data_IF_378150774257
#
_entry.id   IF_378150774257
#
_cell.length_a   1.000
_cell.length_b   1.000
_cell.length_c   1.000
_cell.angle_alpha   90.00
_cell.angle_beta   90.00
_cell.angle_gamma   90.00
#
_symmetry.space_group_name_H-M   'P 1'
#
loop_
_entity.id
_entity.type
_entity.pdbx_description
1 polymer ?
#
# COMPACT_ATOMS: atom_id res chain seq x y z
N UNK A 1 2.31 -18.44 5.09
CA UNK A 1 2.20 -18.52 6.24
C UNK A 1 1.38 -17.29 6.78
N UNK A 2 0.09 -18.20 7.50
CA UNK A 2 -0.99 -17.10 7.94
C UNK A 2 -0.68 -15.92 9.09
N UNK A 3 -0.62 -14.66 9.02
CA UNK A 3 -0.52 -14.20 10.20
C UNK A 3 -1.51 -13.64 10.72
N UNK A 4 -2.18 -14.00 11.99
CA UNK A 4 -3.19 -13.59 13.07
C UNK A 4 -2.83 -12.45 13.59
N UNK A 5 -3.41 -11.46 13.16
CA UNK A 5 -3.40 -9.78 13.56
C UNK A 5 -4.55 -9.92 15.21
N UNK A 6 -3.87 -9.53 15.54
CA UNK A 6 -5.21 -9.30 17.11
C UNK A 6 -5.25 -8.01 18.04
N UNK A 7 -6.52 -7.43 17.84
CA UNK A 7 -6.52 -6.08 18.63
C UNK A 7 -7.69 -6.48 19.70
N UNK A 8 -7.15 -6.37 20.94
CA UNK A 8 -7.86 -6.11 22.45
C UNK A 8 -8.57 -7.92 22.62
N UNK A 9 -7.75 -8.86 21.87
CA UNK A 9 -7.92 -10.54 22.12
C UNK A 9 -8.65 -10.59 21.17
N UNK A 10 -9.86 -9.91 19.95
CA UNK A 10 -10.42 -10.13 18.78
C UNK A 10 -9.52 -10.15 17.51
N UNK A 11 -9.43 -11.47 16.75
CA UNK A 11 -9.11 -11.74 15.72
C UNK A 11 -9.49 -10.46 14.66
N UNK A 12 -8.12 -9.94 13.77
CA UNK A 12 -8.78 -9.31 12.59
C UNK A 12 -8.73 -9.63 11.66
N UNK A 13 -9.78 -10.34 11.11
CA UNK A 13 -9.83 -10.95 9.90
C UNK A 13 -9.68 -9.48 8.99
N UNK A 14 -8.38 -9.45 8.69
CA UNK A 14 -8.14 -8.94 7.33
C UNK A 14 -6.90 -9.38 6.29
N UNK A 15 -7.11 -9.61 5.02
CA UNK A 15 -5.88 -10.11 4.14
C UNK A 15 -4.92 -8.93 4.52
N UNK A 16 -4.12 -9.42 4.16
CA UNK A 16 -2.92 -8.66 4.09
C UNK A 16 -2.99 -7.68 2.77
N UNK A 17 -3.45 -8.00 1.73
CA UNK A 17 -3.58 -7.50 0.01
C UNK A 17 -4.80 -6.24 0.55
N UNK A 18 -5.45 -6.38 0.93
CA UNK A 18 -6.30 -5.32 1.13
C UNK A 18 -6.02 -4.22 2.69
N UNK A 19 -5.12 -4.59 3.53
CA UNK A 19 -4.67 -3.17 3.93
C UNK A 19 -3.60 -2.75 3.17
N UNK A 20 -2.27 -3.42 2.54
CA UNK A 20 -1.80 -2.89 1.49
C UNK A 20 -2.86 -2.10 0.76
N UNK A 21 -4.05 -2.06 0.14
CA UNK A 21 -4.61 -1.72 -0.82
C UNK A 21 -5.37 -0.23 -0.47
N UNK A 22 -5.39 -0.64 0.90
CA UNK A 22 -6.40 0.81 1.86
C UNK A 22 -5.49 1.82 2.28
N UNK A 23 -4.44 1.21 2.40
CA UNK A 23 -3.15 2.45 2.84
C UNK A 23 -2.79 3.18 1.73
N UNK A 24 -2.12 2.22 0.56
CA UNK A 24 -2.46 2.92 -0.44
C UNK A 24 -3.15 3.81 -1.46
N UNK A 25 -4.42 3.47 -0.81
CA UNK A 25 -5.68 4.51 -1.28
C UNK A 25 -5.79 5.84 -0.44
N UNK A 26 -5.48 5.57 0.71
CA UNK A 26 -5.22 6.75 1.61
C UNK A 26 -4.05 7.38 1.47
N UNK A 27 -2.75 6.89 0.84
CA UNK A 27 -1.44 7.48 0.44
C UNK A 27 -1.86 8.47 -0.86
N UNK A 28 -2.14 7.86 -1.92
CA UNK A 28 -2.92 8.58 -2.83
C UNK A 28 -4.01 9.55 -3.32
N UNK A 29 -4.39 9.51 -2.08
CA UNK A 29 -5.88 10.17 -1.79
C UNK A 29 -6.93 9.76 -3.05
N UNK A 30 -7.24 8.86 -2.84
CA UNK A 30 -7.89 7.81 -3.60
C UNK A 30 -9.24 7.98 -3.28
N UNK A 31 -10.57 8.31 -4.03
CA UNK A 31 -11.98 8.08 -3.48
C UNK A 31 -11.98 6.81 -3.21
N UNK A 32 -13.48 6.61 -2.62
CA UNK A 32 -13.66 4.94 -2.69
C UNK A 32 -13.85 4.19 -3.91
N UNK A 33 -14.53 4.98 -4.92
CA UNK A 33 -14.69 3.60 -5.78
C UNK A 33 -13.85 4.40 -7.04
N UNK A 34 -12.14 4.72 -6.81
CA UNK A 34 -11.38 5.00 -7.80
C UNK A 34 -10.74 3.23 -8.05
N UNK A 35 -10.43 3.57 -9.27
CA UNK A 35 -9.86 2.19 -9.97
C UNK A 35 -8.40 2.04 -9.40
N UNK A 36 -7.82 1.28 -8.49
CA UNK A 36 -6.73 1.02 -6.99
C UNK A 36 -5.66 1.05 -8.09
N UNK A 37 -5.67 0.15 -9.24
CA UNK A 37 -5.42 -0.61 -10.39
C UNK A 37 -4.24 0.54 -11.47
N UNK A 38 -5.23 1.01 -12.01
CA UNK A 38 -4.78 2.50 -12.95
C UNK A 38 -4.18 3.25 -11.92
N UNK A 39 -4.29 4.46 -10.90
CA UNK A 39 -3.62 4.77 -10.08
C UNK A 39 -2.68 4.42 -9.67
N UNK A 40 -2.52 3.08 -9.70
CA UNK A 40 -1.06 2.37 -9.15
C UNK A 40 -0.06 2.73 -10.04
N UNK A 41 -0.70 1.55 -11.54
CA UNK A 41 0.40 1.90 -12.36
C UNK A 41 0.43 3.21 -12.89
N UNK A 42 -0.22 4.33 -13.05
CA UNK A 42 0.35 5.56 -13.03
C UNK A 42 1.23 6.08 -11.75
N UNK A 43 0.94 5.80 -10.79
CA UNK A 43 1.73 6.62 -9.83
C UNK A 43 3.33 5.44 -9.98
N UNK A 44 3.52 4.38 -10.04
CA UNK A 44 4.88 3.46 -10.45
C UNK A 44 5.15 3.87 -11.46
N UNK A 45 4.35 4.77 -12.83
CA UNK A 45 5.40 5.01 -13.92
C UNK A 45 5.94 6.23 -13.86
N UNK A 46 5.17 7.44 -12.98
CA UNK A 46 6.04 8.79 -12.95
C UNK A 46 7.06 8.67 -11.55
N UNK A 47 6.95 7.68 -11.01
CA UNK A 47 8.14 7.62 -9.98
C UNK A 47 9.09 6.90 -10.09
N UNK A 48 9.05 5.81 -11.55
CA UNK A 48 9.99 5.02 -12.29
C UNK A 48 10.61 5.80 -13.20
N UNK A 49 9.91 6.61 -13.47
CA UNK A 49 10.70 7.64 -14.42
C UNK A 49 11.85 8.18 -14.59
N UNK A 50 12.81 8.91 -14.68
CA UNK A 50 13.31 8.74 -16.35
C UNK A 50 14.25 7.05 -15.89
N UNK A 51 14.25 6.24 -15.46
CA UNK A 51 15.49 5.59 -15.05
C UNK A 51 15.63 4.55 -16.18
N UNK A 52 16.09 3.88 -16.94
CA UNK A 52 16.20 2.44 -17.70
C UNK A 52 16.94 1.65 -16.67
N UNK A 53 16.41 0.96 -15.78
CA UNK A 53 17.30 0.11 -15.24
C UNK A 53 16.97 -1.51 -15.76
N UNK A 54 17.19 -2.85 -15.45
CA UNK A 54 17.02 -3.70 -15.86
C UNK A 54 15.48 -4.60 -14.89
N UNK A 55 14.38 -5.03 -15.35
CA UNK A 55 13.17 -5.34 -14.57
C UNK A 55 13.47 -5.98 -13.60
N UNK A 56 14.52 -6.85 -12.93
CA UNK A 56 14.58 -7.10 -11.62
C UNK A 56 15.17 -5.90 -10.92
N UNK A 57 15.66 -5.27 -11.43
CA UNK A 57 16.13 -3.67 -10.60
C UNK A 57 14.95 -2.77 -10.21
N UNK A 58 14.44 -2.60 -11.28
CA UNK A 58 12.80 -1.82 -11.55
C UNK A 58 11.80 -2.58 -10.14
N UNK A 59 11.61 -3.82 -10.02
CA UNK A 59 10.75 -4.81 -9.42
C UNK A 59 10.96 -3.79 -7.81
N UNK A 60 12.62 -4.54 -7.70
CA UNK A 60 13.11 -4.44 -6.40
C UNK A 60 13.14 -3.46 -5.72
N UNK A 61 13.34 -1.92 -6.64
CA UNK A 61 13.17 -0.78 -6.14
C UNK A 61 11.84 -0.01 -5.93
N UNK A 62 11.12 -0.81 -6.90
CA UNK A 62 9.33 -0.19 -6.70
C UNK A 62 8.90 -1.19 -5.71
N UNK A 63 9.17 -2.36 -5.34
CA UNK A 63 8.35 -2.88 -4.08
C UNK A 63 9.05 -2.23 -3.08
N UNK A 64 10.44 -2.01 -2.86
CA UNK A 64 11.09 -1.23 -1.78
C UNK A 64 10.38 0.44 -1.47
N UNK A 65 9.70 1.06 -2.41
CA UNK A 65 9.50 2.21 -2.41
C UNK A 65 7.90 2.04 -1.67
N UNK A 66 7.00 0.92 -2.66
CA UNK A 66 6.03 0.69 -1.90
C UNK A 66 5.90 0.20 -0.40
N UNK A 67 7.00 -0.75 0.18
CA UNK A 67 6.75 -0.18 1.87
C UNK A 67 7.15 0.63 2.15
N UNK A 68 8.05 1.44 1.92
CA UNK A 68 8.38 2.96 2.54
C UNK A 68 7.23 3.92 2.44
N UNK A 69 6.85 3.78 1.56
CA UNK A 69 4.96 4.80 1.59
C UNK A 69 4.04 4.13 2.24
N UNK A 70 4.09 2.92 2.85
CA UNK A 70 2.90 2.64 3.12
C UNK A 70 3.30 2.16 5.06
N UNK A 71 5.02 1.77 5.09
CA UNK A 71 5.04 2.21 6.08
C UNK A 71 5.11 3.37 6.82
N UNK A 72 4.89 4.50 6.62
CA UNK A 72 4.75 5.44 6.71
C UNK A 72 3.63 5.98 8.20
N UNK A 73 3.83 5.90 10.04
CA UNK A 73 3.36 5.79 10.83
C UNK A 73 1.76 6.57 10.99
N UNK A 74 1.97 7.41 10.52
CA UNK A 74 0.87 8.74 10.20
C UNK A 74 -0.31 7.94 9.44
N UNK A 75 0.34 7.39 8.33
CA UNK A 75 -0.92 6.33 7.57
C UNK A 75 -1.84 5.38 8.16
N UNK A 76 -0.51 4.85 8.93
CA UNK A 76 -1.02 3.45 9.71
C UNK A 76 -2.20 3.93 10.65
N UNK A 77 -2.12 4.93 11.47
CA UNK A 77 -3.01 5.26 11.94
C UNK A 77 -4.26 6.20 11.81
N UNK A 78 -3.92 6.54 10.59
CA UNK A 78 -5.04 7.22 10.13
C UNK A 78 -5.87 5.79 9.19
N UNK A 79 -5.72 5.03 8.95
CA UNK A 79 -6.19 3.98 8.36
C UNK A 79 -6.78 3.14 9.50
N UNK A 80 -6.35 2.60 10.51
CA UNK A 80 -6.74 2.10 11.78
C UNK A 80 -7.65 3.32 12.21
N UNK A 81 -7.71 4.69 12.13
CA UNK A 81 -9.17 5.62 13.05
C UNK A 81 -10.39 5.74 12.04
N UNK A 82 -10.00 5.39 10.58
CA UNK A 82 -10.85 5.20 9.25
C UNK A 82 -11.99 3.96 9.66
N UNK A 83 -11.48 3.17 10.42
CA UNK A 83 -11.57 1.58 10.40
C UNK A 83 -12.80 1.25 11.75
N UNK A 84 -13.14 2.44 11.81
CA UNK A 84 -14.34 2.48 13.21
C UNK A 84 -15.73 2.68 13.39
#
# INVERSE_FOLDING_TARGET
MKLELRIDSKPLEVELDDVIAALLALRLDLPDDANLEDALARYLSEKGAPWVLDEEHMRRRIFRRLILDIADPALIIRHLMTGQ
#
